data_IF_921510106550
#
_entry.id   IF_921510106550
#
_cell.length_a   1.000
_cell.length_b   1.000
_cell.length_c   1.000
_cell.angle_alpha   90.00
_cell.angle_beta   90.00
_cell.angle_gamma   90.00
#
_symmetry.space_group_name_H-M   'P 1'
#
loop_
_entity.id
_entity.type
_entity.pdbx_description
1 polymer ?
#
# COMPACT_ATOMS: atom_id res chain seq x y z
N UNK A 1 55.87 -3.63 5.60
CA UNK A 1 55.11 -4.21 5.25
C UNK A 1 53.38 -4.16 5.58
N UNK A 2 53.31 -2.83 4.74
CA UNK A 2 51.39 -2.36 4.60
C UNK A 2 51.03 -2.87 3.49
N UNK A 3 49.38 -2.90 3.70
CA UNK A 3 48.35 -3.47 2.27
C UNK A 3 47.80 -4.50 3.01
N UNK A 4 47.03 -4.68 3.81
CA UNK A 4 46.53 -5.78 4.41
C UNK A 4 45.06 -5.44 5.77
N UNK A 5 44.86 -4.53 5.96
CA UNK A 5 43.95 -3.54 6.21
C UNK A 5 42.74 -2.55 6.19
N UNK A 6 42.57 -2.20 4.81
CA UNK A 6 41.02 -1.55 4.55
C UNK A 6 39.83 -2.10 4.04
N UNK A 7 39.95 -3.54 4.02
CA UNK A 7 38.34 -4.28 3.91
C UNK A 7 37.59 -4.92 4.86
N UNK A 8 38.12 -4.88 5.94
CA UNK A 8 37.14 -5.62 6.87
C UNK A 8 36.10 -4.35 7.69
N UNK A 9 36.18 -2.94 7.47
CA UNK A 9 35.45 -1.87 8.05
C UNK A 9 34.56 -1.18 7.43
N UNK A 10 34.82 -1.76 6.22
CA UNK A 10 33.65 -1.35 4.71
C UNK A 10 32.48 -2.11 5.26
N UNK A 11 32.10 -3.51 5.49
CA UNK A 11 31.04 -4.26 5.54
C UNK A 11 30.61 -4.04 6.52
N UNK A 12 30.77 -3.60 7.69
CA UNK A 12 30.26 -3.44 9.11
C UNK A 12 29.27 -1.92 9.13
N UNK A 13 29.58 -0.94 8.25
CA UNK A 13 29.12 0.09 7.88
C UNK A 13 27.84 -0.05 7.59
N UNK A 14 27.65 -1.01 6.44
CA UNK A 14 26.36 -0.81 5.43
C UNK A 14 25.07 -1.61 6.10
N UNK A 15 24.50 -2.23 7.35
CA UNK A 15 23.73 -3.01 7.74
C UNK A 15 23.36 -2.55 9.21
N UNK A 16 23.78 -1.23 9.32
CA UNK A 16 22.86 -0.70 10.52
C UNK A 16 22.01 1.07 10.15
N UNK A 17 22.12 0.81 8.61
CA UNK A 17 21.33 1.79 7.98
C UNK A 17 20.03 1.67 8.21
N UNK A 18 19.05 1.83 8.66
CA UNK A 18 17.63 1.72 9.02
C UNK A 18 16.94 1.76 7.90
N UNK A 19 15.84 0.66 7.45
CA UNK A 19 15.56 -0.01 5.83
C UNK A 19 14.61 1.25 5.51
N UNK A 20 14.34 2.08 5.96
CA UNK A 20 12.54 3.20 5.84
C UNK A 20 13.38 3.77 4.76
N UNK A 21 14.44 3.40 3.52
CA UNK A 21 14.86 3.78 2.40
C UNK A 21 14.70 2.16 1.42
N UNK A 22 14.58 0.82 1.99
CA UNK A 22 14.78 -0.14 1.23
C UNK A 22 12.86 -0.84 1.08
N UNK A 23 12.02 0.17 1.20
CA UNK A 23 10.92 0.04 0.90
C UNK A 23 9.62 0.86 -0.29
N UNK A 24 11.02 1.83 -0.80
CA UNK A 24 11.01 2.20 -2.28
C UNK A 24 11.33 1.59 -3.36
N UNK A 25 10.74 0.63 -3.97
CA UNK A 25 11.37 -0.20 -4.88
C UNK A 25 10.11 0.78 -6.44
N UNK A 26 11.05 1.33 -7.02
CA UNK A 26 10.43 2.11 -8.56
C UNK A 26 9.50 1.15 -9.36
N UNK A 27 9.66 0.33 -9.42
CA UNK A 27 9.00 -0.73 -10.93
C UNK A 27 7.68 -1.03 -10.08
N UNK A 28 7.09 -1.39 -9.02
CA UNK A 28 5.86 -1.83 -8.14
C UNK A 28 5.00 -0.81 -8.20
N UNK A 29 5.71 0.60 -8.13
CA UNK A 29 4.85 1.52 -7.81
C UNK A 29 3.73 1.90 -9.27
N UNK A 30 4.70 1.81 -10.13
CA UNK A 30 4.02 2.04 -11.49
C UNK A 30 2.46 1.15 -11.62
N UNK A 31 2.91 -0.20 -11.13
CA UNK A 31 1.80 -1.00 -11.32
C UNK A 31 0.43 -1.01 -10.45
N UNK A 32 0.68 0.12 -9.36
CA UNK A 32 -1.33 0.61 -8.44
C UNK A 32 -1.17 1.94 -9.44
N UNK A 33 -0.52 2.55 -10.36
CA UNK A 33 -1.22 3.62 -11.06
C UNK A 33 -1.58 3.67 -12.42
N UNK A 34 -1.23 2.13 -12.94
CA UNK A 34 -2.16 1.61 -13.68
C UNK A 34 -3.30 0.91 -13.68
N UNK A 35 -3.62 0.30 -12.72
CA UNK A 35 -4.34 -0.12 -11.83
C UNK A 35 -5.71 0.72 -11.62
N UNK A 36 -5.24 1.90 -11.01
CA UNK A 36 -6.09 2.92 -11.00
C UNK A 36 -6.36 3.44 -12.43
N UNK A 37 -5.33 3.51 -13.41
CA UNK A 37 -6.19 4.12 -14.83
C UNK A 37 -6.93 3.46 -15.27
N UNK A 38 -6.49 2.00 -15.33
CA UNK A 38 -7.71 1.01 -15.68
C UNK A 38 -9.14 0.89 -15.23
N UNK A 39 -9.29 1.50 -13.87
CA UNK A 39 -10.49 1.53 -12.50
C UNK A 39 -11.48 2.96 -13.68
N UNK A 40 -10.28 4.02 -13.83
CA UNK A 40 -10.56 5.07 -14.54
C UNK A 40 -11.24 5.36 -16.24
N UNK A 41 -10.33 3.81 -16.81
CA UNK A 41 -11.40 3.32 -17.93
C UNK A 41 -12.79 2.68 -17.94
N UNK A 42 -12.29 1.57 -16.91
CA UNK A 42 -14.06 1.46 -16.66
C UNK A 42 -15.08 2.16 -16.67
N UNK A 43 -14.81 3.09 -15.61
CA UNK A 43 -15.90 4.53 -15.31
C UNK A 43 -15.88 5.09 -16.91
N UNK A 44 -15.42 5.61 -17.19
CA UNK A 44 -15.54 6.52 -19.01
C UNK A 44 -15.99 5.69 -19.59
N UNK A 45 -15.67 4.57 -19.84
CA UNK A 45 -16.40 3.47 -20.81
C UNK A 45 -17.81 3.33 -20.74
N UNK A 46 -18.29 3.54 -19.11
CA UNK A 46 -19.54 3.28 -18.73
C UNK A 46 -19.94 4.47 -19.36
N UNK A 47 -19.47 5.68 -19.11
CA UNK A 47 -19.72 7.08 -18.93
C UNK A 47 -19.80 7.43 -20.16
N UNK A 48 -18.98 7.35 -20.90
CA UNK A 48 -19.40 7.82 -22.77
C UNK A 48 -20.15 6.91 -23.48
N UNK A 49 -19.99 5.66 -22.97
CA UNK A 49 -21.13 4.30 -23.67
C UNK A 49 -22.39 4.90 -23.36
N UNK A 50 -23.18 5.42 -22.46
CA UNK A 50 -24.22 5.71 -22.34
C UNK A 50 -24.53 6.76 -22.77
N UNK A 51 -23.79 7.71 -23.07
CA UNK A 51 -23.89 9.00 -23.65
C UNK A 51 -24.07 8.91 -25.31
N UNK A 52 -23.28 8.03 -25.78
CA UNK A 52 -23.21 8.19 -27.05
C UNK A 52 -24.64 6.80 -27.50
N UNK A 53 -24.97 5.88 -26.44
CA UNK A 53 -26.42 5.69 -26.76
C UNK A 53 -27.65 6.52 -26.67
N UNK A 54 -27.41 7.65 -25.82
CA UNK A 54 -28.32 8.83 -25.60
C UNK A 54 -28.02 9.70 -27.19
N UNK A 55 -26.74 9.71 -27.68
CA UNK A 55 -26.97 10.37 -29.36
C UNK A 55 -27.35 9.51 -30.15
N UNK A 56 -26.77 8.49 -29.74
CA UNK A 56 -27.89 7.31 -30.83
C UNK A 56 -29.61 7.60 -30.80
N UNK A 57 -29.79 7.67 -29.39
CA UNK A 57 -31.40 7.90 -30.02
C UNK A 57 -31.99 8.65 -29.63
N UNK A 58 -31.87 9.90 -29.45
CA UNK A 58 -32.16 11.23 -29.48
C UNK A 58 -31.17 12.24 -30.57
N UNK A 59 -31.81 12.38 -31.78
CA UNK A 59 -30.87 13.37 -32.48
C UNK A 59 -30.65 14.53 -32.15
N UNK A 60 -31.37 15.87 -31.08
CA UNK A 60 -31.43 16.79 -30.48
C UNK A 60 -30.17 16.51 -29.38
N UNK A 61 -29.36 15.34 -29.50
CA UNK A 61 -28.35 15.02 -28.41
C UNK A 61 -26.76 15.16 -29.11
N UNK A 62 -26.83 15.62 -30.37
CA UNK A 62 -25.66 15.37 -31.27
C UNK A 62 -24.42 16.29 -30.25
N UNK A 63 -24.87 17.46 -29.47
CA UNK A 63 -23.87 17.96 -29.07
C UNK A 63 -23.34 17.64 -27.23
N UNK A 64 -23.24 16.96 -27.09
CA UNK A 64 -22.99 15.59 -26.46
C UNK A 64 -21.43 14.61 -26.85
N UNK A 65 -21.66 15.11 -27.98
CA UNK A 65 -19.96 14.39 -28.63
C UNK A 65 -19.17 15.02 -28.20
N UNK A 66 -18.92 16.43 -28.00
CA UNK A 66 -17.97 17.28 -27.30
C UNK A 66 -17.63 16.95 -25.91
N UNK A 67 -18.71 16.22 -25.17
CA UNK A 67 -18.36 15.82 -24.03
C UNK A 67 -17.59 14.37 -23.49
N UNK A 68 -18.14 13.89 -24.62
CA UNK A 68 -17.12 12.47 -25.15
C UNK A 68 -15.76 12.51 -25.33
N UNK A 69 -15.16 13.78 -26.57
CA UNK A 69 -14.37 13.74 -26.98
C UNK A 69 -13.35 14.31 -25.78
N UNK A 70 -13.69 15.58 -25.14
CA UNK A 70 -12.84 15.91 -23.45
C UNK A 70 -13.06 14.99 -23.10
N UNK A 71 -13.66 14.03 -21.95
CA UNK A 71 -13.43 12.75 -21.36
C UNK A 71 -12.47 11.71 -21.78
N UNK A 72 -12.32 11.26 -23.75
CA UNK A 72 -11.37 10.59 -23.86
C UNK A 72 -10.36 11.44 -24.22
N UNK A 73 -9.95 12.65 -24.03
CA UNK A 73 -8.78 13.81 -24.32
C UNK A 73 -8.15 12.92 -22.66
N UNK A 74 -9.26 13.64 -22.01
CA UNK A 74 -8.54 13.55 -20.16
C UNK A 74 -8.07 12.12 -19.77
N UNK A 75 -8.59 11.17 -20.38
CA UNK A 75 -7.96 9.70 -20.32
C UNK A 75 -7.09 9.82 -20.83
N UNK A 76 -6.39 9.91 -22.28
CA UNK A 76 -4.90 9.61 -22.96
C UNK A 76 -4.21 10.49 -21.84
N UNK A 77 -4.46 11.77 -21.29
CA UNK A 77 -3.55 12.63 -20.89
C UNK A 77 -3.20 12.33 -19.15
N UNK A 78 -4.56 11.72 -18.76
CA UNK A 78 -4.17 10.83 -17.38
C UNK A 78 -3.61 9.26 -17.94
N UNK A 79 -3.02 8.55 -18.78
CA UNK A 79 -2.64 7.20 -19.47
C UNK A 79 -0.96 7.78 -19.15
N UNK A 80 -0.73 8.99 -20.23
CA UNK A 80 0.43 9.48 -20.14
C UNK A 80 1.35 10.23 -18.51
N UNK A 81 0.36 10.46 -17.42
CA UNK A 81 0.79 10.37 -16.58
C UNK A 81 0.68 8.98 -15.83
N UNK A 82 0.33 8.04 -15.99
CA UNK A 82 0.57 6.70 -15.11
C UNK A 82 1.72 6.09 -16.23
N UNK A 83 2.17 6.34 -17.74
CA UNK A 83 3.53 5.67 -17.98
C UNK A 83 4.20 6.18 -17.35
N UNK A 84 4.15 7.86 -17.09
CA UNK A 84 5.69 8.14 -16.43
C UNK A 84 5.85 7.82 -14.67
N UNK A 85 4.99 7.54 -14.17
CA UNK A 85 4.58 7.49 -13.02
C UNK A 85 4.51 8.50 -12.08
N UNK A 86 3.70 9.66 -12.98
CA UNK A 86 3.78 10.75 -12.49
C UNK A 86 2.41 11.19 -11.37
N UNK A 87 2.53 10.31 -10.32
CA UNK A 87 1.45 10.52 -9.28
C UNK A 87 0.87 11.78 -8.66
N UNK A 88 1.47 13.00 -8.84
CA UNK A 88 1.03 13.72 -8.51
C UNK A 88 0.50 14.67 -9.55
N UNK A 89 0.80 15.05 -10.80
CA UNK A 89 0.32 15.33 -11.89
C UNK A 89 -0.89 14.35 -11.67
N UNK A 90 -0.72 13.35 -12.30
CA UNK A 90 -2.48 12.00 -12.39
C UNK A 90 -3.04 12.85 -11.20
N UNK A 91 -2.68 12.65 -9.83
CA UNK A 91 -3.99 12.85 -8.47
C UNK A 91 -4.40 14.32 -8.98
N UNK A 92 -3.35 15.28 -9.02
CA UNK A 92 -4.36 16.87 -9.73
C UNK A 92 -4.92 16.41 -10.82
N UNK A 93 -4.91 16.30 -11.48
CA UNK A 93 -5.72 16.39 -12.98
C UNK A 93 -6.83 15.68 -12.70
N UNK A 94 -7.14 14.57 -12.20
CA UNK A 94 -7.81 13.54 -11.78
C UNK A 94 -9.23 14.54 -11.09
N UNK A 95 -8.73 15.02 -10.22
CA UNK A 95 -9.25 15.60 -9.07
C UNK A 95 -9.98 17.08 -10.19
N UNK A 96 -9.39 18.22 -10.56
CA UNK A 96 -8.93 19.42 -10.80
C UNK A 96 -9.80 19.52 -12.12
N UNK A 97 -9.76 18.33 -13.17
CA UNK A 97 -10.17 18.46 -15.28
C UNK A 97 -10.83 17.25 -15.01
N UNK A 98 -10.75 16.03 -14.93
CA UNK A 98 -11.15 14.94 -15.32
C UNK A 98 -12.82 14.33 -14.52
N UNK A 99 -12.21 14.34 -12.94
CA UNK A 99 -13.66 14.88 -12.38
C UNK A 99 -14.74 15.47 -12.60
N UNK A 100 -14.52 16.57 -12.95
CA UNK A 100 -15.42 18.14 -13.26
C UNK A 100 -15.89 17.83 -14.82
N UNK A 101 -15.41 17.23 -15.85
CA UNK A 101 -15.23 16.85 -16.70
C UNK A 101 -16.63 15.85 -16.80
N UNK A 102 -16.53 14.51 -16.46
CA UNK A 102 -17.20 13.84 -16.30
C UNK A 102 -18.44 13.91 -15.48
N UNK A 103 -18.94 15.04 -14.42
CA UNK A 103 -19.77 15.22 -13.70
C UNK A 103 -20.67 16.19 -14.96
N UNK A 104 -19.79 17.43 -15.74
CA UNK A 104 -20.59 17.90 -17.02
C UNK A 104 -21.06 17.14 -17.74
N UNK A 105 -20.79 16.58 -18.09
CA UNK A 105 -21.03 15.81 -19.53
C UNK A 105 -22.24 14.37 -18.43
N UNK A 106 -21.95 13.69 -17.37
CA UNK A 106 -23.49 13.02 -17.12
C UNK A 106 -24.48 14.57 -16.60
N UNK A 107 -24.36 15.78 -16.85
CA UNK A 107 -25.53 16.91 -15.93
C UNK A 107 -25.96 16.80 -17.45
N UNK A 108 -25.24 17.07 -18.74
CA UNK A 108 -25.63 17.74 -19.71
C UNK A 108 -26.32 16.33 -20.76
N UNK A 109 -25.91 15.07 -20.39
CA UNK A 109 -26.78 13.91 -20.61
C UNK A 109 -27.79 13.80 -20.02
N UNK A 110 -28.31 14.19 -18.94
CA UNK A 110 -29.40 14.07 -17.96
C UNK A 110 -30.58 15.09 -18.67
N UNK A 111 -29.92 16.58 -18.73
CA UNK A 111 -31.01 17.32 -18.98
C UNK A 111 -30.92 17.10 -20.75
N UNK A 112 -30.35 16.87 -21.38
CA UNK A 112 -30.59 16.70 -22.61
C UNK A 112 -31.72 15.69 -23.10
N UNK A 113 -31.62 14.27 -22.07
CA UNK A 113 -32.44 13.19 -22.29
C UNK A 113 -34.07 13.95 -21.57
N UNK A 114 -33.80 14.89 -20.49
CA UNK A 114 -35.24 15.48 -20.29
C UNK A 114 -35.91 16.16 -21.19
N UNK A 115 -35.20 16.82 -21.87
CA UNK A 115 -35.44 17.41 -23.11
C UNK A 115 -36.20 16.60 -24.07
N UNK A 116 -35.47 15.64 -24.59
CA UNK A 116 -35.72 14.61 -25.54
C UNK A 116 -37.11 14.13 -25.36
N UNK A 117 -37.63 14.28 -25.95
CA UNK A 117 -39.36 13.71 -25.88
C UNK A 117 -39.48 12.24 -26.46
N UNK A 118 -38.66 11.71 -25.90
CA UNK A 118 -38.61 10.13 -26.02
C UNK A 118 -39.81 9.40 -25.96
N UNK A 119 -39.74 8.53 -27.15
CA UNK A 119 -40.89 7.33 -27.40
C UNK A 119 -40.48 6.18 -26.18
N UNK A 120 -42.09 5.62 -25.84
CA UNK A 120 -41.69 4.32 -24.83
C UNK A 120 -40.81 3.13 -24.89
N UNK A 121 -40.61 2.81 -26.48
CA UNK A 121 -39.97 2.02 -27.06
C UNK A 121 -38.15 2.94 -26.69
N UNK A 122 -37.71 3.90 -26.80
CA UNK A 122 -37.01 4.95 -27.10
C UNK A 122 -36.19 4.34 -25.78
N UNK A 123 -36.95 4.95 -24.73
CA UNK A 123 -36.97 4.79 -23.55
C UNK A 123 -36.45 3.46 -22.73
N UNK A 124 -37.01 2.15 -23.46
CA UNK A 124 -36.98 1.21 -23.35
C UNK A 124 -35.53 0.34 -23.61
N UNK A 125 -35.07 0.94 -24.95
CA UNK A 125 -34.58 0.44 -25.26
C UNK A 125 -33.39 1.33 -24.45
N UNK A 126 -32.93 2.39 -24.32
CA UNK A 126 -31.85 2.99 -23.66
C UNK A 126 -31.60 2.71 -21.96
N UNK A 127 -32.94 2.04 -21.22
CA UNK A 127 -32.88 1.28 -20.43
C UNK A 127 -32.18 -0.20 -20.51
N UNK A 128 -32.22 -0.55 -21.24
CA UNK A 128 -31.88 -2.12 -21.89
C UNK A 128 -30.23 -2.12 -22.07
N UNK A 129 -29.90 -0.92 -22.70
CA UNK A 129 -27.97 -0.49 -22.90
C UNK A 129 -27.49 -0.08 -21.95
N UNK A 130 -27.95 0.72 -21.25
CA UNK A 130 -27.98 1.46 -19.60
C UNK A 130 -27.34 0.16 -18.60
N UNK A 131 -28.52 -0.88 -18.02
CA UNK A 131 -28.26 -2.27 -17.82
C UNK A 131 -27.01 -2.87 -18.00
N UNK A 132 -26.69 -3.70 -19.70
CA UNK A 132 -25.62 -3.99 -20.58
C UNK A 132 -24.48 -3.33 -19.94
N UNK A 133 -24.53 -1.77 -20.12
CA UNK A 133 -22.89 -1.10 -19.73
C UNK A 133 -23.05 -1.11 -17.93
N UNK A 134 -24.00 -1.68 -17.22
CA UNK A 134 -23.73 -1.43 -16.01
C UNK A 134 -23.00 -3.06 -15.65
N UNK A 135 -23.56 -3.49 -16.02
CA UNK A 135 -23.11 -5.21 -16.09
C UNK A 135 -21.44 -5.23 -16.87
N UNK A 136 -21.55 -4.72 -17.50
CA UNK A 136 -19.88 -4.50 -18.58
C UNK A 136 -19.40 -3.79 -17.17
N UNK A 137 -19.27 -2.31 -16.63
CA UNK A 137 -18.69 -1.72 -15.42
C UNK A 137 -18.79 -2.54 -14.56
N UNK A 138 -19.18 -3.28 -13.98
CA UNK A 138 -19.36 -4.35 -12.63
C UNK A 138 -18.10 -5.60 -12.97
N UNK A 139 -18.04 -5.88 -13.99
CA UNK A 139 -16.91 -6.96 -14.66
C UNK A 139 -15.51 -6.30 -14.51
N UNK A 140 -15.25 -4.86 -15.22
CA UNK A 140 -14.25 -4.40 -15.36
C UNK A 140 -13.92 -3.56 -13.84
N UNK A 141 -14.61 -3.20 -13.18
CA UNK A 141 -14.32 -3.14 -12.06
C UNK A 141 -13.67 -4.34 -11.11
N UNK A 142 -14.38 -5.33 -11.07
CA UNK A 142 -14.47 -6.89 -10.37
C UNK A 142 -12.26 -6.93 -10.66
N UNK A 143 -12.32 -7.30 -11.96
CA UNK A 143 -11.06 -7.40 -12.66
C UNK A 143 -10.02 -6.78 -12.33
N UNK A 144 -10.12 -5.08 -12.21
CA UNK A 144 -9.12 -3.86 -11.91
C UNK A 144 -8.81 -4.57 -10.08
N UNK A 145 -9.99 -4.80 -9.42
CA UNK A 145 -9.81 -5.11 -7.83
C UNK A 145 -8.92 -6.23 -8.08
N UNK A 146 -9.45 -7.78 -8.29
CA UNK A 146 -8.20 -8.06 -8.49
C UNK A 146 -6.83 -7.81 -8.37
N UNK A 147 -7.06 -7.49 -9.63
CA UNK A 147 -5.43 -6.74 -10.27
C UNK A 147 -4.68 -6.36 -8.87
N UNK A 148 -5.65 -5.08 -8.16
CA UNK A 148 -5.45 -4.75 -6.77
C UNK A 148 -4.87 -5.50 -5.92
N UNK A 149 -5.58 -6.34 -5.74
CA UNK A 149 -5.45 -7.86 -4.64
C UNK A 149 -4.24 -8.24 -4.88
N UNK A 150 -3.91 -8.92 -6.07
CA UNK A 150 -2.49 -9.52 -6.17
C UNK A 150 -1.93 -8.66 -5.97
N UNK A 151 -1.48 -7.41 -6.62
CA UNK A 151 -0.62 -6.68 -5.86
C UNK A 151 -0.01 -6.21 -5.10
N UNK A 152 -1.14 -6.01 -3.93
CA UNK A 152 -1.08 -6.18 -2.60
C UNK A 152 -0.58 -7.34 -1.83
N UNK A 153 -1.13 -8.23 -2.28
CA UNK A 153 -0.30 -9.73 -1.45
C UNK A 153 1.26 -9.83 -2.42
N UNK A 154 1.35 -9.83 -3.54
CA UNK A 154 3.08 -9.76 -3.90
C UNK A 154 3.45 -8.75 -3.12
N UNK A 155 2.96 -7.08 -2.97
CA UNK A 155 4.14 -6.62 -2.04
C UNK A 155 4.22 -6.88 -0.51
N UNK A 156 3.21 -7.28 -0.12
CA UNK A 156 3.47 -7.91 1.42
C UNK A 156 4.29 -9.57 1.26
N UNK A 157 4.40 -10.21 0.18
CA UNK A 157 5.28 -11.30 0.12
C UNK A 157 6.89 -10.39 -0.15
N UNK A 158 6.89 -9.63 -0.88
CA UNK A 158 8.25 -9.25 -1.08
C UNK A 158 8.30 -8.29 0.82
N UNK A 159 7.83 -8.34 1.07
CA UNK A 159 8.16 -7.22 2.68
C UNK A 159 8.63 -8.36 3.70
N UNK A 160 8.06 -9.47 3.31
CA UNK A 160 8.19 -10.63 4.05
C UNK A 160 9.33 -11.34 3.96
N UNK A 161 9.47 -11.46 2.44
CA UNK A 161 11.10 -11.92 2.33
C UNK A 161 12.28 -11.10 2.63
N UNK A 162 11.95 -9.82 2.55
CA UNK A 162 13.25 -8.94 2.96
C UNK A 162 13.25 -8.87 4.39
N UNK A 163 12.74 -9.19 5.01
CA UNK A 163 12.54 -9.36 6.52
C UNK A 163 12.83 -10.79 6.90
N UNK A 164 12.72 -11.42 6.16
CA UNK A 164 13.49 -13.23 6.13
C UNK A 164 15.03 -13.21 6.17
N UNK A 165 15.58 -12.51 4.74
CA UNK A 165 16.84 -11.68 4.37
C UNK A 165 17.30 -11.39 5.61
N UNK A 166 16.72 -10.50 6.37
CA UNK A 166 17.37 -9.62 7.73
C UNK A 166 17.65 -10.62 8.61
N UNK A 167 16.63 -11.23 8.84
CA UNK A 167 16.99 -12.28 10.32
C UNK A 167 18.01 -13.41 9.60
N UNK A 168 18.05 -13.79 8.60
CA UNK A 168 19.29 -14.89 8.28
C UNK A 168 20.78 -13.90 8.28
N UNK A 169 20.96 -13.21 8.27
CA UNK A 169 22.07 -12.12 8.01
C UNK A 169 22.48 -12.03 9.43
N UNK A 170 21.00 -11.74 10.29
CA UNK A 170 21.17 -11.75 11.61
C UNK A 170 21.75 -12.69 12.63
N UNK A 171 21.35 -13.95 12.51
CA UNK A 171 21.26 -15.08 12.47
C UNK A 171 22.76 -15.86 12.22
N UNK A 172 23.14 -15.29 11.14
CA UNK A 172 24.52 -15.76 10.60
C UNK A 172 25.55 -14.72 11.48
N UNK A 173 25.24 -13.00 12.21
CA UNK A 173 25.87 -12.63 13.18
C UNK A 173 25.50 -12.96 14.74
N UNK A 174 25.67 -14.29 15.11
CA UNK A 174 25.22 -14.82 16.04
C UNK A 174 24.14 -14.16 16.69
N UNK A 175 23.13 -13.59 16.44
CA UNK A 175 22.29 -12.65 16.96
C UNK A 175 21.46 -13.92 17.12
N UNK A 176 20.75 -13.73 18.37
CA UNK A 176 19.35 -14.88 18.43
C UNK A 176 18.08 -14.10 17.92
N UNK A 177 17.25 -14.79 16.88
CA UNK A 177 16.42 -14.35 15.66
C UNK A 177 15.21 -15.04 16.14
N UNK A 178 14.96 -15.73 17.02
CA UNK A 178 13.57 -16.56 17.65
C UNK A 178 12.51 -15.76 17.22
N UNK A 179 12.60 -14.53 18.13
CA UNK A 179 11.35 -13.76 18.23
C UNK A 179 10.90 -12.98 16.80
N UNK A 180 11.95 -12.45 16.23
CA UNK A 180 11.46 -11.94 14.99
C UNK A 180 11.46 -13.11 13.57
N UNK A 181 11.45 -14.26 13.75
CA UNK A 181 11.02 -15.22 12.99
C UNK A 181 9.68 -15.47 13.31
N UNK A 182 9.36 -15.36 14.41
CA UNK A 182 7.87 -15.52 15.19
C UNK A 182 7.09 -14.68 14.58
N UNK A 183 7.59 -13.09 14.17
CA UNK A 183 6.87 -11.97 14.10
C UNK A 183 6.69 -12.53 12.10
N UNK A 184 7.91 -12.86 11.76
CA UNK A 184 8.13 -13.32 10.12
C UNK A 184 6.99 -14.86 9.76
N UNK A 185 6.41 -15.78 10.51
CA UNK A 185 5.81 -16.58 10.57
C UNK A 185 4.61 -16.20 10.68
N UNK A 186 3.85 -15.44 12.03
CA UNK A 186 2.75 -14.83 11.62
C UNK A 186 2.53 -13.78 10.82
N UNK A 187 3.12 -12.85 9.87
CA UNK A 187 2.98 -12.26 8.78
C UNK A 187 2.55 -13.37 7.50
N UNK A 188 3.26 -14.49 7.33
CA UNK A 188 2.79 -15.45 6.66
C UNK A 188 1.30 -16.02 6.76
N UNK A 189 1.13 -16.45 8.02
CA UNK A 189 -0.32 -16.59 8.18
C UNK A 189 -1.13 -15.60 7.72
N UNK A 190 -0.92 -13.99 8.11
CA UNK A 190 -2.16 -13.00 8.22
C UNK A 190 -2.19 -13.03 6.49
N UNK A 191 -0.93 -13.34 5.87
CA UNK A 191 -1.16 -12.85 4.20
C UNK A 191 -1.55 -14.34 3.93
N UNK A 192 -1.69 -15.29 4.28
CA UNK A 192 -2.06 -16.46 3.72
C UNK A 192 -3.77 -16.33 3.84
N UNK A 193 -4.37 -16.11 5.19
CA UNK A 193 -5.15 -15.57 5.85
C UNK A 193 -6.17 -14.38 4.49
N UNK A 194 -5.62 -13.47 4.07
CA UNK A 194 -6.15 -12.66 3.38
C UNK A 194 -5.76 -13.10 2.11
N UNK A 195 -5.08 -13.77 1.24
CA UNK A 195 -5.00 -14.97 0.26
C UNK A 195 -6.40 -15.50 0.18
N UNK A 196 -6.73 -16.30 1.43
CA UNK A 196 -8.20 -17.15 0.97
C UNK A 196 -9.52 -16.32 1.20
N UNK A 197 -9.22 -14.84 1.96
CA UNK A 197 -10.28 -13.95 1.90
C UNK A 197 -10.73 -13.47 0.25
N UNK A 198 -9.60 -12.81 -0.65
CA UNK A 198 -9.66 -12.92 -1.91
C UNK A 198 -9.93 -14.03 -2.70
N UNK A 199 -9.84 -14.84 -2.30
CA UNK A 199 -9.82 -16.00 -2.97
C UNK A 199 -11.22 -16.80 -3.54
N UNK A 200 -11.73 -16.18 -2.37
CA UNK A 200 -13.08 -16.56 -2.16
C UNK A 200 -14.39 -15.43 -2.19
N UNK A 201 -13.87 -14.81 -2.76
CA UNK A 201 -14.56 -13.41 -3.23
C UNK A 201 -14.93 -13.24 -4.34
N UNK A 202 -16.08 -13.31 -4.81
CA UNK A 202 -16.98 -13.80 -5.97
C UNK A 202 -17.93 -12.45 -6.75
N UNK A 203 -17.69 -11.21 -5.97
CA UNK A 203 -18.11 -9.95 -6.54
C UNK A 203 -16.96 -8.63 -5.82
N UNK A 204 -17.11 -7.53 -6.16
CA UNK A 204 -16.70 -6.08 -5.95
C UNK A 204 -16.75 -5.85 -4.54
N UNK A 205 -17.87 -6.39 -4.12
CA UNK A 205 -18.13 -6.18 -2.71
C UNK A 205 -17.48 -6.68 -1.21
N UNK A 206 -18.09 -8.08 -1.90
CA UNK A 206 -16.98 -9.26 -1.33
C UNK A 206 -15.53 -9.01 -0.78
N UNK A 207 -14.82 -8.60 -2.37
CA UNK A 207 -13.20 -8.87 -2.80
C UNK A 207 -12.91 -7.37 -2.02
N UNK A 208 -14.15 -6.05 -1.95
CA UNK A 208 -13.31 -4.81 -1.06
C UNK A 208 -13.37 -5.36 0.23
N UNK A 209 -14.48 -6.27 0.69
CA UNK A 209 -14.26 -6.83 1.87
C UNK A 209 -13.34 -7.11 2.18
N UNK A 210 -12.37 -8.33 1.59
CA UNK A 210 -11.46 -9.22 1.91
C UNK A 210 -10.05 -8.23 2.07
N UNK A 211 -10.23 -7.22 1.13
CA UNK A 211 -9.26 -6.16 0.68
C UNK A 211 -9.52 -5.56 2.06
N UNK A 212 -9.69 -5.15 2.65
CA UNK A 212 -9.85 -4.57 4.05
C UNK A 212 -10.03 -5.16 5.46
N UNK A 213 -10.19 -6.98 5.50
CA UNK A 213 -10.03 -7.91 6.79
C UNK A 213 -8.97 -8.22 7.30
N UNK A 214 -8.22 -8.25 6.70
CA UNK A 214 -6.64 -8.35 7.06
C UNK A 214 -5.55 -7.11 6.37
N UNK A 215 -4.63 -6.95 7.10
CA UNK A 215 -3.84 -5.81 6.78
C UNK A 215 -2.38 -6.07 7.65
N UNK A 216 -0.89 -6.20 6.55
CA UNK A 216 0.04 -6.85 7.41
C UNK A 216 0.55 -5.47 7.79
N UNK A 217 0.41 -4.04 7.75
CA UNK A 217 0.57 -2.95 8.96
C UNK A 217 -0.56 -2.35 8.95
N UNK A 218 -0.53 -1.59 9.41
CA UNK A 218 -1.80 -0.18 10.51
C UNK A 218 -2.73 0.07 9.47
N UNK A 219 -2.86 -0.32 8.22
CA UNK A 219 -3.54 0.29 7.43
C UNK A 219 -5.12 -0.04 7.02
N UNK A 220 -5.97 -0.91 7.96
CA UNK A 220 -6.80 -1.39 7.75
C UNK A 220 -7.47 -0.76 9.34
N UNK A 221 -8.52 0.01 8.49
CA UNK A 221 -10.04 0.97 9.54
C UNK A 221 -10.76 0.09 10.52
N UNK A 222 -11.20 -1.00 9.81
CA UNK A 222 -11.91 -1.68 11.11
C UNK A 222 -11.66 -3.27 10.50
N UNK A 223 -10.11 -3.29 10.60
CA UNK A 223 -9.92 -5.31 9.93
C UNK A 223 -9.00 -5.21 11.29
N UNK A 224 -8.16 -6.30 11.09
CA UNK A 224 -6.73 -7.10 11.49
C UNK A 224 -5.52 -6.22 11.03
N UNK A 225 -4.90 -5.70 11.91
CA UNK A 225 -3.57 -4.73 11.39
C UNK A 225 -2.65 -5.68 12.35
N UNK A 226 -2.14 -6.24 11.83
CA UNK A 226 -0.26 -7.46 11.90
C UNK A 226 0.75 -6.25 12.50
N UNK A 227 0.69 -5.04 12.67
CA UNK A 227 1.57 -4.36 12.45
C UNK A 227 3.03 -4.84 12.26
N UNK A 228 3.47 -5.58 11.18
CA UNK A 228 4.09 -6.08 10.90
C UNK A 228 5.44 -5.39 10.60
N UNK A 229 5.66 -4.42 10.52
CA UNK A 229 6.93 -2.98 10.40
C UNK A 229 7.22 -2.54 11.44
N UNK A 230 6.53 -2.95 12.31
CA UNK A 230 6.65 -2.39 13.83
C UNK A 230 7.05 -3.38 15.32
N UNK A 231 6.49 -4.18 14.92
CA UNK A 231 6.93 -5.76 15.34
C UNK A 231 8.11 -6.27 15.27
N UNK A 232 8.64 -6.15 13.81
CA UNK A 232 9.88 -6.76 13.25
C UNK A 232 11.35 -5.95 13.60
N UNK A 233 10.96 -4.73 13.66
CA UNK A 233 11.42 -3.00 14.53
C UNK A 233 11.33 -3.66 15.71
N UNK A 234 11.29 -3.95 16.67
CA UNK A 234 10.99 -3.89 17.98
C UNK A 234 12.06 -5.64 18.35
N UNK A 235 11.40 -6.80 17.28
CA UNK A 235 11.96 -7.82 17.37
C UNK A 235 13.66 -7.80 17.01
N UNK A 236 13.59 -7.29 16.15
CA UNK A 236 15.35 -6.74 15.80
C UNK A 236 16.19 -6.22 16.29
N UNK A 237 15.75 -4.97 17.04
CA UNK A 237 16.20 -4.67 17.72
C UNK A 237 16.67 -4.98 18.81
N UNK A 238 15.48 -5.53 19.66
CA UNK A 238 15.79 -6.47 20.74
C UNK A 238 16.81 -7.45 20.40
N UNK A 239 17.03 -8.64 19.54
CA UNK A 239 17.63 -8.98 19.50
C UNK A 239 19.24 -8.40 19.45
N UNK A 240 19.51 -7.26 18.64
CA UNK A 240 21.08 -6.87 18.49
C UNK A 240 21.15 -6.33 20.22
N UNK A 241 19.92 -6.02 21.31
CA UNK A 241 20.62 -5.22 22.43
C UNK A 241 21.14 -6.29 23.20
N UNK A 242 20.17 -7.94 23.12
CA UNK A 242 20.69 -9.10 23.82
C UNK A 242 21.99 -9.24 23.37
N UNK A 243 22.46 -9.34 22.24
CA UNK A 243 23.60 -9.86 22.02
C UNK A 243 24.79 -8.82 22.77
N UNK A 244 24.54 -7.84 22.61
CA UNK A 244 24.88 -6.09 22.72
C UNK A 244 25.49 -6.66 24.43
N UNK A 245 24.44 -6.81 25.15
CA UNK A 245 24.70 -7.24 26.46
C UNK A 245 25.74 -8.38 27.11
N UNK A 246 25.79 -8.91 25.49
CA UNK A 246 26.36 -10.15 25.90
C UNK A 246 28.29 -10.12 25.91
N UNK A 247 28.85 -8.60 25.45
CA UNK A 247 29.89 -8.01 24.39
C UNK A 247 30.26 -7.91 25.92
N UNK A 248 31.89 -8.18 25.49
CA UNK A 248 32.85 -7.57 26.78
C UNK A 248 32.42 -6.00 27.07
N UNK A 249 32.62 -5.37 28.25
CA UNK A 249 32.88 -4.18 29.22
C UNK A 249 31.25 -3.19 28.72
N UNK A 250 29.94 -4.42 28.60
CA UNK A 250 28.57 -3.60 28.51
C UNK A 250 28.33 -3.24 29.48
N UNK A 251 28.88 -3.71 30.62
CA UNK A 251 28.78 -3.16 31.94
C UNK A 251 28.65 -1.51 31.71
N UNK A 252 29.57 -1.32 31.24
CA UNK A 252 30.29 0.22 31.40
C UNK A 252 29.16 0.90 31.13
N UNK A 253 28.32 0.55 29.80
CA UNK A 253 27.00 1.37 29.13
C UNK A 253 25.61 0.79 29.41
N UNK A 254 25.49 0.75 31.44
CA UNK A 254 24.07 0.08 32.02
C UNK A 254 23.02 1.10 31.98
N UNK A 255 23.53 2.25 31.73
CA UNK A 255 22.55 3.50 31.52
C UNK A 255 21.82 3.56 29.92
N UNK A 256 22.55 3.06 29.16
CA UNK A 256 22.11 3.61 27.67
C UNK A 256 21.03 1.82 27.11
N UNK A 257 21.58 0.69 27.63
CA UNK A 257 21.59 -0.50 27.75
C UNK A 257 19.65 -0.40 28.48
N UNK A 258 19.89 0.10 29.58
CA UNK A 258 18.62 0.21 30.35
C UNK A 258 17.44 0.95 29.55
N UNK A 259 18.05 1.89 28.65
CA UNK A 259 17.03 3.15 28.61
C UNK A 259 16.36 2.68 27.13
N UNK A 260 17.37 1.84 26.22
CA UNK A 260 16.94 1.27 25.02
C UNK A 260 15.53 0.05 25.32
N UNK A 261 16.41 -0.77 26.51
CA UNK A 261 15.06 -1.85 26.87
C UNK A 261 13.91 -1.29 26.75
N UNK A 262 14.13 0.01 27.93
CA UNK A 262 12.92 0.97 28.15
C UNK A 262 12.25 1.26 26.98
N UNK A 263 12.94 1.98 25.94
CA UNK A 263 12.31 2.48 25.06
C UNK A 263 11.82 1.19 23.84
N UNK A 264 12.44 -0.11 23.33
CA UNK A 264 11.59 -0.96 23.14
C UNK A 264 10.55 -1.94 23.87
N UNK A 265 10.33 -1.17 25.57
CA UNK A 265 9.42 -1.99 26.29
C UNK A 265 8.15 -1.24 26.20
N UNK A 266 8.56 0.48 25.91
CA UNK A 266 7.39 1.28 25.40
C UNK A 266 6.57 1.13 24.50
N UNK A 267 7.55 0.77 23.22
CA UNK A 267 6.85 0.44 21.87
C UNK A 267 6.20 -0.61 21.79
N UNK A 268 6.77 -2.28 22.53
CA UNK A 268 6.02 -3.09 22.76
C UNK A 268 4.71 -3.36 23.46
N UNK A 269 4.76 -2.23 24.52
CA UNK A 269 3.52 -1.98 25.34
C UNK A 269 2.25 -1.11 24.73
N UNK A 270 2.58 -0.48 23.81
CA UNK A 270 1.56 0.55 22.87
C UNK A 270 1.14 -0.07 21.64
N UNK A 271 1.90 -1.70 21.00
CA UNK A 271 1.37 -2.71 20.31
C UNK A 271 0.46 -3.60 20.57
N UNK A 272 0.84 -4.28 22.25
CA UNK A 272 0.25 -4.87 22.67
C UNK A 272 -1.20 -4.19 23.20
N UNK A 273 -1.30 -3.27 23.78
CA UNK A 273 -2.43 -2.13 24.06
C UNK A 273 -3.50 -2.20 22.74
N UNK A 274 -2.70 -2.50 21.35
CA UNK A 274 -3.81 -1.56 20.55
C UNK A 274 -3.74 -3.14 19.79
N UNK A 275 -3.24 -4.49 20.18
CA UNK A 275 -3.40 -5.24 19.52
C UNK A 275 -3.31 -5.67 17.96
N UNK A 276 -5.10 -6.08 17.74
CA UNK A 276 -4.89 -5.91 16.09
C UNK A 276 -5.62 -4.90 15.77
N UNK A 277 -5.98 -3.59 16.54
CA UNK A 277 -6.64 -2.53 16.19
C UNK A 277 -5.37 -1.52 14.95
N UNK A 278 -5.91 -0.53 14.79
CA UNK A 278 -5.05 0.77 14.56
C UNK A 278 -4.81 1.51 15.59
N UNK A 279 -3.34 1.47 15.39
CA UNK A 279 -3.12 3.00 16.42
C UNK A 279 -2.99 3.90 15.62
N UNK A 280 -3.16 5.13 16.63
CA UNK A 280 -3.96 6.62 16.37
C UNK A 280 -3.12 7.69 16.94
N UNK A 281 -3.46 8.67 16.27
CA UNK A 281 -3.08 9.83 17.40
C UNK A 281 -1.48 10.11 17.96
N UNK A 282 -1.64 10.11 19.06
CA UNK A 282 -0.05 10.03 19.85
C UNK A 282 0.54 8.63 19.82
N UNK A 283 -0.02 7.36 19.78
CA UNK A 283 0.04 6.16 19.63
C UNK A 283 0.68 5.79 18.61
N UNK A 284 0.73 6.36 17.53
CA UNK A 284 1.38 6.22 16.32
C UNK A 284 2.53 6.80 16.14
N UNK A 285 3.50 8.13 16.75
CA UNK A 285 4.36 8.68 16.96
C UNK A 285 4.91 8.46 17.59
N UNK A 286 4.54 7.85 19.05
CA UNK A 286 4.63 6.86 20.26
C UNK A 286 5.60 5.43 20.14
N UNK A 287 5.11 4.78 19.13
CA UNK A 287 5.80 3.63 19.04
C UNK A 287 6.68 3.82 18.17
N UNK A 288 7.11 4.73 17.32
CA UNK A 288 7.93 4.63 16.21
C UNK A 288 9.10 6.03 16.66
N UNK A 289 8.79 6.45 17.38
CA UNK A 289 9.61 7.32 18.36
C UNK A 289 10.50 6.46 19.07
N UNK A 290 9.79 6.20 20.11
CA UNK A 290 10.80 4.48 20.93
C UNK A 290 11.64 3.89 20.19
N UNK A 291 10.94 3.05 19.56
CA UNK A 291 11.59 2.42 18.40
C UNK A 291 12.89 3.03 17.63
N UNK A 292 12.64 4.40 17.56
CA UNK A 292 13.95 5.45 16.72
C UNK A 292 15.06 5.41 17.96
N UNK A 293 14.36 5.80 18.80
CA UNK A 293 15.69 6.12 20.11
C UNK A 293 16.30 5.08 20.79
N UNK A 294 15.81 4.06 20.84
CA UNK A 294 16.25 2.56 21.05
C UNK A 294 17.38 1.99 20.05
N UNK A 295 16.50 2.51 18.61
CA UNK A 295 17.32 2.24 17.40
C UNK A 295 18.87 2.92 17.75
N UNK A 296 18.12 4.43 17.65
CA UNK A 296 19.96 5.05 17.66
C UNK A 296 20.80 4.39 18.80
N UNK A 297 20.45 4.09 20.52
CA UNK A 297 21.27 3.58 21.52
C UNK A 297 22.05 2.60 20.67
N UNK A 298 21.00 1.76 20.74
CA UNK A 298 22.18 -0.24 19.59
C UNK A 298 22.92 0.72 19.40
N UNK A 299 22.68 1.83 18.10
CA UNK A 299 23.64 1.82 17.25
C UNK A 299 24.75 2.15 17.38
N UNK A 300 24.71 3.27 18.60
CA UNK A 300 25.92 4.06 19.14
C UNK A 300 26.96 3.16 19.96
N UNK A 301 26.08 2.05 20.74
CA UNK A 301 26.51 1.17 21.71
C UNK A 301 27.70 -0.35 20.45
N UNK A 302 26.93 -0.42 19.60
CA UNK A 302 27.72 -1.50 18.73
C UNK A 302 28.71 -0.85 18.06
N UNK A 303 28.80 0.83 18.02
CA UNK A 303 30.39 0.86 17.37
C UNK A 303 31.48 1.20 18.58
N UNK A 304 30.68 1.10 19.60
CA UNK A 304 31.55 1.45 20.67
C UNK A 304 32.42 0.05 21.24
N UNK A 305 31.35 -0.42 21.21
CA UNK A 305 31.45 -2.59 22.05
C UNK A 305 31.71 -3.81 20.82
N UNK A 306 31.30 -2.80 19.72
CA UNK A 306 31.82 -3.53 18.29
C UNK A 306 33.08 -3.79 17.41
N UNK A 307 33.90 -2.73 18.19
CA UNK A 307 35.13 -2.71 17.57
C UNK A 307 35.85 -3.25 18.61
N UNK A 308 36.27 -4.47 18.30
CA UNK A 308 37.63 -5.21 18.73
C UNK A 308 37.54 -6.92 18.24
#
# INVERSE_FOLDING_TARGET
MQIKLQYAALVACAMLVLPSAAFAEPSKNSQLLQIQMARITCNTNFVTGYINDVISIASSASSLSQDVDKINTDVTTLQGYADSNDKTSFASFVKNTYRPDLKTANTHARSTLKAANLTSDQKATLKSDYNSLKLTLKSCLYSTLQQFATAKTAKYETAISKMQNRSDTMSAKRLDTTSLNQVIAGADSQLESLKNAISSANDTKSLKSALRSNCLYNGCKNGTNFHFAAKSAVAAQQSALNYIQTLPNATNYSSEITQAQNDLNGAQSILDIVGTGKYTGTQATDVWNYIKDASHIIHQLWKELGHK
#
